data_IF_944587426685
#
_entry.id   IF_944587426685
#
_cell.length_a   1.000
_cell.length_b   1.000
_cell.length_c   1.000
_cell.angle_alpha   90.00
_cell.angle_beta   90.00
_cell.angle_gamma   90.00
#
_symmetry.space_group_name_H-M   'P 1'
#
loop_
_entity.id
_entity.type
_entity.pdbx_description
1 polymer ?
#
# COMPACT_ATOMS: atom_id res chain seq x y z
N UNK A 1 7.32 4.16 -19.24
CA UNK A 1 8.25 3.01 -18.71
C UNK A 1 7.70 2.87 -17.23
N UNK A 2 7.22 2.11 -16.13
CA UNK A 2 6.68 2.01 -15.15
C UNK A 2 7.52 0.74 -14.55
N UNK A 3 8.73 0.63 -14.08
CA UNK A 3 8.86 -1.09 -13.87
C UNK A 3 8.29 -1.02 -12.14
N UNK A 4 8.04 -2.16 -11.94
CA UNK A 4 7.23 -3.09 -10.87
C UNK A 4 8.15 -4.03 -10.47
N UNK A 5 7.61 -4.50 -9.17
CA UNK A 5 8.08 -5.49 -8.42
C UNK A 5 7.00 -6.84 -8.23
N UNK A 6 7.20 -7.74 -8.87
CA UNK A 6 6.02 -8.96 -9.06
C UNK A 6 6.72 -10.19 -7.91
N UNK A 7 6.04 -10.59 -7.44
CA UNK A 7 6.64 -12.04 -6.72
C UNK A 7 6.60 -12.90 -8.09
N UNK A 8 7.94 -13.66 -8.00
CA UNK A 8 8.02 -14.47 -9.31
C UNK A 8 7.22 -16.13 -9.09
N UNK A 9 6.88 -16.31 -7.85
CA UNK A 9 5.63 -17.87 -7.69
C UNK A 9 4.70 -17.42 -7.63
N UNK A 10 4.17 -16.39 -7.60
CA UNK A 10 2.63 -15.81 -7.39
C UNK A 10 2.33 -15.16 -8.61
N UNK A 11 2.64 -14.62 -9.22
CA UNK A 11 2.74 -13.32 -10.18
C UNK A 11 1.76 -12.29 -9.90
N UNK A 12 2.29 -12.18 -8.48
CA UNK A 12 1.48 -10.88 -7.92
C UNK A 12 2.17 -9.87 -7.64
N UNK A 13 1.42 -8.77 -7.90
CA UNK A 13 2.02 -7.47 -8.04
C UNK A 13 2.58 -7.03 -6.90
N UNK A 14 4.02 -6.91 -6.42
CA UNK A 14 4.15 -6.05 -4.91
C UNK A 14 4.48 -4.51 -4.87
N UNK A 15 3.79 -4.11 -4.01
CA UNK A 15 4.02 -2.77 -3.45
C UNK A 15 5.12 -2.26 -2.66
N UNK A 16 5.99 -1.36 -2.48
CA UNK A 16 6.91 -0.56 -1.46
C UNK A 16 5.77 0.36 -0.90
N UNK A 17 6.04 0.37 0.42
CA UNK A 17 5.82 1.75 1.14
C UNK A 17 4.95 2.99 1.06
N UNK A 18 6.16 3.88 -0.19
CA UNK A 18 5.68 4.50 -0.93
C UNK A 18 4.83 4.49 -2.07
N UNK A 19 4.75 3.60 -2.61
CA UNK A 19 4.04 3.20 -3.35
C UNK A 19 2.33 3.07 -3.11
N UNK A 20 2.25 2.14 -1.77
CA UNK A 20 0.71 1.97 -1.37
C UNK A 20 0.66 3.50 -0.67
N UNK A 21 1.59 4.42 -0.60
CA UNK A 21 0.83 6.04 0.21
C UNK A 21 0.08 6.73 -0.92
N UNK A 22 0.82 6.65 -2.17
CA UNK A 22 0.80 7.15 -3.27
C UNK A 22 -0.60 6.69 -3.62
N UNK A 23 -0.92 5.34 -3.69
CA UNK A 23 -2.25 4.77 -4.01
C UNK A 23 -3.41 5.09 -3.63
N UNK A 24 -3.33 5.33 -2.45
CA UNK A 24 -4.51 5.77 -0.86
C UNK A 24 -4.41 7.02 -1.03
N UNK A 25 -3.43 7.91 -1.68
CA UNK A 25 -3.24 9.33 -1.55
C UNK A 25 -3.44 9.97 0.09
N UNK A 26 -2.03 9.25 0.65
CA UNK A 26 -1.37 9.98 1.80
C UNK A 26 -0.24 10.01 1.50
N UNK A 27 1.09 10.34 2.91
CA UNK A 27 2.72 10.43 2.66
C UNK A 27 2.74 9.03 3.07
N UNK A 28 3.90 9.44 2.69
CA UNK A 28 4.72 7.75 2.92
C UNK A 28 4.96 7.83 4.63
N UNK A 29 5.43 8.70 5.55
CA UNK A 29 5.01 8.73 6.83
C UNK A 29 4.01 8.48 7.32
N UNK A 30 2.53 9.02 7.02
CA UNK A 30 1.48 8.48 7.24
C UNK A 30 1.71 6.97 7.40
N UNK A 31 1.79 6.45 6.02
CA UNK A 31 1.61 4.96 5.60
C UNK A 31 2.63 4.43 6.61
N UNK A 32 3.68 4.93 6.74
CA UNK A 32 4.44 4.15 7.73
C UNK A 32 4.04 4.28 9.22
N UNK A 33 3.32 5.06 9.87
CA UNK A 33 2.52 5.27 10.55
C UNK A 33 1.33 3.88 10.92
N UNK A 34 0.46 4.26 10.08
CA UNK A 34 -0.65 3.17 9.42
C UNK A 34 -0.11 1.62 9.88
N UNK A 35 0.99 1.47 8.98
CA UNK A 35 1.61 -0.28 9.35
C UNK A 35 2.16 -0.27 10.71
N UNK A 36 2.92 0.64 11.51
CA UNK A 36 3.69 0.30 12.62
C UNK A 36 1.80 0.62 13.81
N UNK A 37 1.08 1.05 13.31
CA UNK A 37 0.20 0.19 14.31
C UNK A 37 -0.88 -0.45 13.71
N UNK A 38 -0.70 -1.25 12.97
CA UNK A 38 -1.45 -2.90 12.39
C UNK A 38 -2.54 -2.50 11.78
N UNK A 39 -2.66 -1.08 10.87
CA UNK A 39 -4.03 -0.33 10.16
C UNK A 39 -4.27 -0.73 8.95
N UNK A 40 -2.77 -1.16 8.46
CA UNK A 40 -2.81 -1.90 7.03
C UNK A 40 -2.82 -3.18 6.99
N UNK A 41 -3.00 -3.93 5.96
CA UNK A 41 -2.45 -5.23 5.44
C UNK A 41 -0.97 -5.36 5.81
N UNK A 42 -0.63 -6.95 5.96
CA UNK A 42 0.22 -7.09 6.37
C UNK A 42 1.51 -7.24 5.42
N UNK A 43 2.83 -6.43 5.65
CA UNK A 43 3.38 -6.76 4.64
C UNK A 43 4.02 -8.34 4.44
N UNK A 44 4.02 -8.52 3.23
CA UNK A 44 4.63 -10.24 2.39
C UNK A 44 6.03 -11.07 2.16
N UNK A 45 6.63 -9.27 2.19
CA UNK A 45 7.87 -9.64 2.00
C UNK A 45 8.49 -8.46 2.30
N UNK A 46 9.85 -8.48 2.67
CA UNK A 46 11.30 -7.52 2.64
C UNK A 46 12.58 -7.23 2.16
N UNK A 47 12.32 -7.00 1.35
CA UNK A 47 13.79 -6.67 0.10
C UNK A 47 14.84 -5.97 0.68
N UNK A 48 15.88 -5.49 0.27
CA UNK A 48 17.27 -5.51 1.08
C UNK A 48 17.45 -4.79 2.87
N UNK A 49 16.74 -6.02 3.25
CA UNK A 49 16.92 -5.72 4.77
C UNK A 49 16.21 -4.69 5.51
N UNK A 50 15.58 -3.67 4.93
CA UNK A 50 14.64 -2.80 5.28
C UNK A 50 13.13 -2.57 4.49
N UNK A 51 12.91 -2.81 3.33
CA UNK A 51 12.04 -2.40 2.39
C UNK A 51 11.40 -3.46 2.28
N UNK A 52 9.86 -3.22 3.14
CA UNK A 52 8.75 -4.08 3.44
C UNK A 52 8.03 -3.86 2.02
N UNK A 53 6.96 -4.94 1.35
CA UNK A 53 6.41 -4.49 0.27
C UNK A 53 5.13 -5.83 1.00
N UNK A 54 4.16 -4.79 0.12
CA UNK A 54 2.57 -5.41 -0.29
C UNK A 54 1.58 -5.93 -0.91
N UNK A 55 1.12 -6.74 -0.46
CA UNK A 55 0.24 -7.46 -2.01
C UNK A 55 -0.24 -6.15 -2.69
N UNK A 56 -0.36 -5.98 -3.74
CA UNK A 56 -1.21 -4.85 -4.17
C UNK A 56 -2.92 -4.49 -4.55
N UNK A 57 -2.85 -5.90 -4.57
CA UNK A 57 -4.63 -6.21 -4.45
C UNK A 57 -4.86 -6.50 -3.08
N UNK A 58 -4.12 -6.91 -1.89
CA UNK A 58 -4.47 -6.89 -1.07
C UNK A 58 -4.81 -5.66 -0.31
N UNK A 59 -3.99 -4.17 -0.87
CA UNK A 59 -4.16 -3.13 -0.13
C UNK A 59 -4.94 -2.56 -0.84
N UNK A 60 -5.51 -2.87 -2.56
CA UNK A 60 -6.64 -2.29 -3.26
C UNK A 60 -7.96 -2.62 -2.55
N UNK A 61 -8.02 -4.12 -1.98
CA UNK A 61 -9.23 -4.67 -1.27
C UNK A 61 -9.46 -3.72 -0.18
N UNK A 62 -8.02 -3.75 0.93
CA UNK A 62 -8.37 -2.79 2.18
C UNK A 62 -8.80 -1.62 1.99
N UNK A 63 -7.86 -0.42 1.05
CA UNK A 63 -8.81 0.66 0.89
C UNK A 63 -10.27 0.88 0.53
N UNK A 64 -10.73 0.31 -0.36
CA UNK A 64 -12.09 0.04 -1.08
C UNK A 64 -13.22 -0.12 0.05
N UNK A 65 -12.64 -1.02 1.66
CA UNK A 65 -13.24 -1.05 2.60
C UNK A 65 -12.64 -0.69 4.05
N UNK A 66 -11.85 0.68 3.75
CA UNK A 66 -11.12 1.14 5.00
C UNK A 66 -12.78 1.91 5.47
N UNK A 67 -12.94 2.08 7.01
CA UNK A 67 -13.21 2.83 7.11
C UNK A 67 -12.71 4.56 7.30
N UNK A 68 -13.34 5.33 6.97
CA UNK A 68 -13.09 6.53 6.99
C UNK A 68 -11.84 7.47 5.94
N UNK A 69 -12.50 6.84 4.86
CA UNK A 69 -12.01 8.28 3.78
C UNK A 69 -12.65 8.97 3.36
N UNK A 70 -11.95 9.86 3.34
CA UNK A 70 -12.67 11.11 3.31
C UNK A 70 -13.49 11.18 1.62
N UNK A 71 -14.83 11.12 1.65
CA UNK A 71 -15.44 11.39 0.14
C UNK A 71 -14.42 12.24 -0.20
N UNK A 72 -14.10 12.31 -1.74
CA UNK A 72 -13.59 13.49 -2.39
C UNK A 72 -15.00 15.02 -2.32
N UNK A 73 -14.89 15.97 -1.57
CA UNK A 73 -16.34 17.20 -1.48
C UNK A 73 -15.68 17.38 -3.37
N UNK A 74 -16.61 17.00 -3.93
CA UNK A 74 -16.74 17.80 -5.17
C UNK A 74 -17.50 18.86 -5.34
N UNK A 75 -16.55 20.15 -4.68
CA UNK A 75 -16.33 21.19 -4.93
C UNK A 75 -17.40 21.82 -5.83
N UNK A 76 -18.57 22.09 -5.92
CA UNK A 76 -19.69 23.04 -7.25
C UNK A 76 -19.25 24.31 -7.34
#
# INVERSE_FOLDING_TARGET
MNPGIIDKDTGRELWTGPECADYIGVTPATWRNYSANERTPNYVATILGKTRLWDAEEIKSWHTNRPGSPVPTETI
#
